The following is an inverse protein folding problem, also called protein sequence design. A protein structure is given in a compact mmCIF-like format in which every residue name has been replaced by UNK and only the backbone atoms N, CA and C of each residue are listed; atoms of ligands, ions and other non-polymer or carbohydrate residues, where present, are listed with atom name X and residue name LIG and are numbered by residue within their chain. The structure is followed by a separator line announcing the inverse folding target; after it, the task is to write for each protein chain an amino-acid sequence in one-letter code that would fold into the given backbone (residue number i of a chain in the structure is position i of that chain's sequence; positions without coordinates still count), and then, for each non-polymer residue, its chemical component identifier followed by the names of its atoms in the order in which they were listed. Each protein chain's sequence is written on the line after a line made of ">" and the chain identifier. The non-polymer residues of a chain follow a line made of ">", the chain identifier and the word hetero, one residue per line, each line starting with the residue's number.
data_IF_513652755264
#
_entry.id   IF_513652755264
#
_cell.length_a   1.000
_cell.length_b   1.000
_cell.length_c   1.000
_cell.angle_alpha   90.00
_cell.angle_beta   90.00
_cell.angle_gamma   90.00
#
_symmetry.space_group_name_H-M   'P 1'
#
loop_
_entity.id
_entity.type
_entity.pdbx_description
1 polymer ?
#
# COMPACT_ATOMS: atom_id res chain seq x y z
N UNK A 1 -19.23 25.03 1.43
CA UNK A 1 -18.91 23.98 2.45
C UNK A 1 -18.58 24.54 3.19
N UNK A 2 -18.69 23.56 4.29
CA UNK A 2 -18.42 23.61 5.58
C UNK A 2 -17.62 23.18 6.10
N UNK A 3 -16.36 23.93 7.31
CA UNK A 3 -14.97 23.45 7.52
C UNK A 3 -15.15 22.20 7.53
N UNK A 4 -15.97 21.65 8.26
CA UNK A 4 -16.07 20.45 8.87
C UNK A 4 -15.91 19.01 7.61
N UNK A 5 -17.29 19.49 6.64
CA UNK A 5 -17.28 18.69 5.57
C UNK A 5 -15.68 18.51 4.44
N UNK A 6 -14.81 19.88 4.55
CA UNK A 6 -13.66 19.13 3.80
C UNK A 6 -12.89 18.71 4.99
N UNK A 7 -12.49 19.05 5.97
CA UNK A 7 -11.61 17.80 6.91
C UNK A 7 -12.12 15.91 7.11
N UNK A 8 -13.47 15.69 6.91
CA UNK A 8 -14.33 14.65 7.14
C UNK A 8 -14.01 14.04 5.54
N UNK A 9 -13.99 14.87 4.58
CA UNK A 9 -13.53 14.00 3.31
C UNK A 9 -12.08 14.22 2.85
N UNK A 10 -11.51 15.06 3.64
CA UNK A 10 -9.68 14.75 3.79
C UNK A 10 -9.36 13.16 4.22
N UNK A 11 -9.70 13.11 5.69
CA UNK A 11 -9.18 12.03 6.22
C UNK A 11 -10.09 10.66 5.74
N UNK A 12 -11.33 11.08 4.85
CA UNK A 12 -11.79 9.82 4.19
C UNK A 12 -10.88 9.62 3.12
N UNK A 13 -10.23 10.64 2.31
CA UNK A 13 -9.75 10.41 1.38
C UNK A 13 -7.86 9.70 1.89
N UNK A 14 -7.55 10.27 2.90
CA UNK A 14 -6.43 9.83 3.19
C UNK A 14 -6.69 8.00 3.85
N UNK A 15 -7.69 7.98 4.49
CA UNK A 15 -8.19 6.87 4.32
C UNK A 15 -8.53 5.31 3.73
N UNK A 16 -9.27 5.91 2.81
CA UNK A 16 -9.26 5.07 1.39
C UNK A 16 -8.57 4.76 0.85
N UNK A 17 -7.23 4.87 0.47
CA UNK A 17 -6.23 5.25 -0.44
C UNK A 17 -5.33 3.69 -0.31
N UNK A 18 -5.86 2.65 0.86
CA UNK A 18 -5.01 1.62 0.95
C UNK A 18 -4.93 0.73 -0.16
N UNK A 19 -5.96 0.37 -0.84
CA UNK A 19 -6.33 -0.44 -2.09
C UNK A 19 -5.15 0.48 -3.47
N UNK A 20 -5.29 1.66 -3.56
CA UNK A 20 -4.29 2.10 -4.40
C UNK A 20 -2.58 1.78 -4.71
N UNK A 21 -2.66 2.02 -3.31
CA UNK A 21 -0.62 1.64 -3.16
C UNK A 21 -0.62 0.44 -3.84
N UNK A 22 -1.43 -0.93 -3.52
CA UNK A 22 -1.26 -1.96 -3.77
C UNK A 22 -1.23 -2.32 -4.69
N UNK A 23 -1.66 -1.38 -6.23
CA UNK A 23 -1.32 -1.37 -7.64
C UNK A 23 -0.04 -0.64 -7.70
N UNK A 24 -0.24 0.47 -7.18
CA UNK A 24 0.47 1.72 -8.27
C UNK A 24 1.95 1.61 -7.80
N UNK A 25 2.53 1.32 -6.66
CA UNK A 25 3.93 0.35 -6.11
C UNK A 25 4.15 -0.83 -7.31
N UNK A 26 3.65 -1.20 -7.57
CA UNK A 26 3.99 -2.61 -8.36
C UNK A 26 4.32 -2.10 -10.00
N UNK A 27 3.78 -1.36 -10.66
CA UNK A 27 3.04 -0.62 -11.70
C UNK A 27 4.18 0.37 -12.46
N UNK A 28 4.26 1.47 -11.03
CA UNK A 28 5.59 2.29 -11.17
C UNK A 28 6.66 1.91 -11.38
N UNK A 29 7.12 0.43 -10.34
CA UNK A 29 8.22 0.02 -10.36
C UNK A 29 8.43 -0.91 -11.78
N UNK A 30 7.07 -1.61 -12.67
CA UNK A 30 7.28 -1.98 -13.76
C UNK A 30 7.80 -1.29 -14.54
N UNK A 31 7.20 -0.05 -14.78
CA UNK A 31 7.21 1.13 -15.87
C UNK A 31 8.61 1.60 -16.07
N UNK A 32 9.49 1.58 -14.58
CA UNK A 32 10.74 1.53 -14.41
C UNK A 32 11.73 0.71 -15.12
N UNK A 33 11.48 -0.51 -15.18
CA UNK A 33 11.80 -1.43 -15.37
C UNK A 33 11.88 -1.25 -17.11
N UNK A 34 10.29 -1.13 -17.44
CA UNK A 34 10.19 -0.74 -19.17
C UNK A 34 11.25 0.29 -19.39
N UNK A 35 11.27 1.25 -18.54
CA UNK A 35 12.03 2.00 -19.43
C UNK A 35 13.70 1.94 -19.62
N UNK A 36 14.12 0.97 -18.84
CA UNK A 36 15.84 0.41 -18.62
C UNK A 36 15.52 -0.40 -19.69
N UNK A 37 14.58 -1.25 -20.05
CA UNK A 37 14.44 -2.33 -20.85
C UNK A 37 14.49 -1.45 -22.37
N UNK A 38 14.27 -0.47 -22.50
CA UNK A 38 13.72 0.90 -23.69
C UNK A 38 15.49 1.10 -23.92
N UNK A 39 15.74 1.46 -23.14
CA UNK A 39 17.31 2.09 -22.78
C UNK A 39 18.70 1.26 -22.93
N UNK A 40 18.45 -0.27 -22.59
CA UNK A 40 19.52 -1.18 -23.24
C UNK A 40 19.47 -1.85 -24.30
N UNK A 41 17.82 -1.58 -24.77
CA UNK A 41 17.99 -2.30 -26.47
C UNK A 41 17.19 -3.72 -25.78
N UNK A 42 16.77 -4.54 -24.55
CA UNK A 42 16.76 -5.36 -23.55
C UNK A 42 15.39 -5.79 -24.25
N UNK A 43 14.98 -7.57 -24.37
CA UNK A 43 13.74 -7.41 -24.53
C UNK A 43 13.18 -7.14 -22.81
N UNK A 44 11.96 -7.52 -22.35
CA UNK A 44 11.31 -6.47 -21.45
C UNK A 44 11.67 -7.54 -20.08
N UNK A 45 12.85 -7.81 -19.46
CA UNK A 45 13.18 -8.54 -18.66
C UNK A 45 13.12 -7.53 -17.70
N UNK A 46 14.01 -6.60 -17.40
CA UNK A 46 13.65 -5.84 -16.22
C UNK A 46 12.27 -5.25 -16.04
N UNK A 47 11.69 -5.23 -16.72
CA UNK A 47 9.92 -4.50 -16.51
C UNK A 47 9.26 -6.16 -15.93
N UNK A 48 9.54 -7.24 -15.91
CA UNK A 48 8.82 -8.35 -15.42
C UNK A 48 9.64 -8.39 -14.39
N UNK A 49 10.94 -8.68 -13.84
CA UNK A 49 11.83 -8.94 -12.84
C UNK A 49 11.16 -7.75 -12.11
N UNK A 50 11.00 -6.47 -12.09
CA UNK A 50 10.51 -5.75 -11.20
C UNK A 50 9.22 -5.40 -11.13
N UNK A 51 8.04 -5.60 -11.75
CA UNK A 51 6.84 -6.57 -11.99
C UNK A 51 7.02 -7.38 -10.55
N UNK A 52 7.48 -8.34 -10.83
CA UNK A 52 7.26 -9.57 -9.74
C UNK A 52 7.66 -8.92 -8.51
N UNK A 53 8.74 -8.30 -8.11
CA UNK A 53 9.31 -8.09 -6.92
C UNK A 53 7.95 -6.71 -6.54
N UNK A 54 7.97 -6.04 -7.17
CA UNK A 54 6.68 -5.13 -6.51
C UNK A 54 5.37 -5.61 -6.53
N UNK A 55 5.30 -6.72 -7.38
CA UNK A 55 3.80 -7.10 -6.74
C UNK A 55 4.28 -8.26 -5.17
N UNK A 56 5.15 -8.88 -5.20
CA UNK A 56 5.98 -9.86 -3.46
C UNK A 56 5.81 -8.19 -2.46
N UNK A 57 6.12 -7.42 -2.84
CA UNK A 57 6.38 -6.31 -1.80
C UNK A 57 5.00 -5.47 -1.47
N UNK A 58 4.07 -5.60 -2.54
CA UNK A 58 2.66 -4.90 -2.23
C UNK A 58 2.14 -5.93 -1.81
N UNK A 59 2.13 -7.38 -1.39
CA UNK A 59 1.64 -8.44 -1.07
C UNK A 59 2.27 -8.59 0.28
N UNK A 60 3.42 -8.55 0.54
CA UNK A 60 3.97 -8.45 1.80
C UNK A 60 3.52 -7.15 2.85
N UNK A 61 3.47 -6.52 2.35
CA UNK A 61 2.93 -4.79 2.77
C UNK A 61 1.74 -4.97 3.36
N UNK A 62 0.15 -5.81 2.46
CA UNK A 62 -1.09 -6.05 3.28
C UNK A 62 -0.90 -6.83 4.34
N UNK A 63 0.49 -7.44 4.08
CA UNK A 63 0.20 -9.17 5.13
C UNK A 63 0.47 -8.26 6.87
N UNK A 64 1.80 -7.25 6.23
CA UNK A 64 2.31 -6.70 7.62
C UNK A 64 0.97 -6.01 8.23
N UNK A 65 0.39 -4.98 7.52
CA UNK A 65 -0.53 -3.98 8.26
C UNK A 65 -1.90 -4.81 8.50
N UNK A 66 -2.11 -5.86 8.33
CA UNK A 66 -3.11 -6.81 8.99
C UNK A 66 -2.82 -7.11 10.20
N UNK A 67 -1.47 -8.11 9.96
CA UNK A 67 -1.06 -8.63 11.56
C UNK A 67 -0.83 -7.26 12.40
N UNK A 68 -0.19 -5.39 12.51
CA UNK A 68 -0.19 -4.60 12.75
C UNK A 68 -1.85 -4.25 13.52
N UNK A 69 -2.74 -4.52 12.77
CA UNK A 69 -4.30 -4.04 12.72
C UNK A 69 -4.75 -4.92 14.26
N UNK A 70 -3.75 -5.95 14.11
CA UNK A 70 -4.65 -7.01 14.72
C UNK A 70 -3.85 -7.00 16.23
N UNK A 71 -2.47 -6.14 16.49
CA UNK A 71 -1.91 -6.48 17.65
C UNK A 71 -2.75 -5.12 18.09
N UNK A 72 -2.71 -4.07 17.46
CA UNK A 72 -3.84 -2.71 18.03
C UNK A 72 -5.07 -3.18 18.65
N UNK A 73 -5.66 -3.97 17.65
CA UNK A 73 -7.17 -4.41 18.27
C UNK A 73 -6.82 -5.19 19.69
N UNK A 74 -5.73 -6.02 19.73
CA UNK A 74 -6.23 -7.11 20.86
C UNK A 74 -5.42 -5.91 22.08
N UNK A 75 -4.70 -5.55 21.71
CA UNK A 75 -3.90 -4.09 23.00
C UNK A 75 -5.42 -3.34 23.42
N UNK A 76 -6.47 -3.07 22.86
CA UNK A 76 -7.67 -1.92 22.55
C UNK A 76 -8.76 -3.20 23.61
N UNK A 77 -8.90 -4.22 23.31
CA UNK A 77 -9.78 -5.27 23.78
C UNK A 77 -9.33 -5.52 24.86
N UNK A 78 -8.00 -5.19 25.47
CA UNK A 78 -7.49 -6.19 26.86
C UNK A 78 -7.45 -4.92 27.58
N UNK A 79 -6.70 -3.19 27.35
CA UNK A 79 -7.19 -1.91 27.76
C UNK A 79 -8.53 -1.97 28.83
N UNK A 80 -9.64 -2.53 27.50
CA UNK A 80 -10.91 -1.94 27.71
C UNK A 80 -11.44 -2.94 28.75
N UNK A 81 -11.16 -4.08 28.85
CA UNK A 81 -11.21 -5.46 29.99
C UNK A 81 -10.13 -5.16 31.25
N UNK A 82 -9.84 -4.49 31.30
CA UNK A 82 -8.91 -3.75 32.57
C UNK A 82 -9.98 -2.61 33.01
N UNK A 83 -10.50 -1.90 32.70
CA UNK A 83 -11.53 -1.02 32.86
C UNK A 83 -12.44 -1.45 33.15
N UNK A 84 -13.52 -2.60 33.23
CA UNK A 84 -14.75 -2.90 33.46
C UNK A 84 -14.16 -3.65 34.59
#
# INVERSE_FOLDING_TARGET
>A
MDAAAKRDLHDAIWRSSGGFDLVLAPVLIALLGLWIDSAAGTRPVFMLAFLAFGTVGAVLKVYYDYQRGMAEAAEHVAAVREEA
#
